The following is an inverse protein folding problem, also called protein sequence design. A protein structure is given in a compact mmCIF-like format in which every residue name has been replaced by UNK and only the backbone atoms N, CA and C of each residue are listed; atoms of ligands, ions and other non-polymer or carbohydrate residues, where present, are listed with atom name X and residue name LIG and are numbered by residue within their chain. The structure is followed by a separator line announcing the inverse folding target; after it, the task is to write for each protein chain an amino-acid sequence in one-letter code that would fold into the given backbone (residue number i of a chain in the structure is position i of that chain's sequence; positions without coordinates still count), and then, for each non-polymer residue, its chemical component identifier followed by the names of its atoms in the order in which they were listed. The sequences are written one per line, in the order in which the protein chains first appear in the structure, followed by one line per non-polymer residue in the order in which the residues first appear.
data_IF_804099850636
#
_entry.id   IF_804099850636
#
_cell.length_a   1.000
_cell.length_b   1.000
_cell.length_c   1.000
_cell.angle_alpha   90.00
_cell.angle_beta   90.00
_cell.angle_gamma   90.00
#
_symmetry.space_group_name_H-M   'P 1'
#
loop_
_entity.id
_entity.type
_entity.pdbx_description
1 polymer ?
#
# COMPACT_ATOMS: atom_id res chain seq x y z
N UNK A 1 -17.12 -8.41 9.35
CA UNK A 1 -16.73 -6.89 9.23
C UNK A 1 -15.25 -7.16 9.04
N UNK A 2 -14.35 -6.87 8.02
CA UNK A 2 -12.88 -6.59 7.53
C UNK A 2 -12.32 -5.23 8.79
N UNK A 3 -12.03 -5.58 9.63
CA UNK A 3 -11.41 -4.41 10.27
C UNK A 3 -9.73 -4.48 10.05
N UNK A 4 -9.42 -4.85 8.45
CA UNK A 4 -8.02 -4.46 8.12
C UNK A 4 -7.80 -3.06 7.92
N UNK A 5 -6.68 -2.58 7.83
CA UNK A 5 -6.32 -1.34 7.47
C UNK A 5 -5.02 -1.31 6.75
N UNK A 6 -5.07 -1.20 5.47
CA UNK A 6 -3.45 -0.83 4.60
C UNK A 6 -3.24 0.62 4.68
N UNK A 7 -1.73 0.30 4.68
CA UNK A 7 -0.86 1.45 4.84
C UNK A 7 0.12 1.37 3.88
N UNK A 8 0.12 2.30 2.77
CA UNK A 8 0.75 2.27 2.04
C UNK A 8 1.82 3.39 2.47
N UNK A 9 3.48 2.94 2.30
CA UNK A 9 4.73 3.58 2.55
C UNK A 9 5.72 3.63 1.27
N UNK A 10 5.86 5.28 0.96
CA UNK A 10 7.01 5.46 0.35
C UNK A 10 8.48 5.29 0.94
N UNK A 11 9.36 4.77 1.10
CA UNK A 11 10.33 4.52 1.20
C UNK A 11 11.41 6.27 0.77
N UNK A 12 11.25 6.72 -0.28
CA UNK A 12 11.95 8.00 -0.95
C UNK A 12 11.44 8.86 -0.31
N UNK A 13 10.33 9.33 0.04
CA UNK A 13 9.93 10.45 0.34
C UNK A 13 9.39 10.12 2.29
N UNK A 14 9.34 8.68 2.62
CA UNK A 14 8.45 8.58 3.92
C UNK A 14 7.11 9.30 3.63
N UNK A 15 6.23 9.38 3.31
CA UNK A 15 4.98 9.17 3.02
C UNK A 15 4.21 7.99 3.36
N UNK A 16 3.33 8.02 4.02
CA UNK A 16 2.64 6.75 4.60
C UNK A 16 0.68 7.54 4.09
N UNK A 17 0.15 6.55 3.52
CA UNK A 17 -1.14 6.53 3.00
C UNK A 17 -1.93 5.42 3.77
N UNK A 18 -2.90 5.70 4.14
CA UNK A 18 -4.02 4.92 5.00
C UNK A 18 -5.32 4.30 4.14
N UNK A 19 -5.09 3.22 3.96
CA UNK A 19 -6.62 2.55 3.27
C UNK A 19 -7.07 1.96 3.78
N UNK A 20 -8.77 1.31 3.77
CA UNK A 20 -9.31 0.40 4.20
C UNK A 20 -9.25 -0.73 3.76
N UNK A 21 -9.10 -0.66 2.38
CA UNK A 21 -9.16 -1.62 1.41
C UNK A 21 -7.52 -1.70 0.34
N UNK A 22 -7.14 -2.99 0.58
CA UNK A 22 -5.69 -3.24 -0.67
C UNK A 22 -5.29 -2.62 -1.76
N UNK A 23 -7.06 -2.34 -2.64
CA UNK A 23 -7.25 -2.03 -3.67
C UNK A 23 -6.87 -0.40 -3.85
N UNK A 24 -7.78 0.20 -3.12
CA UNK A 24 -7.56 1.60 -3.14
C UNK A 24 -5.70 1.72 -2.35
N UNK A 25 -5.25 1.10 -1.64
CA UNK A 25 -3.65 1.32 -1.12
C UNK A 25 -3.21 1.13 -2.67
N UNK A 26 -3.07 -0.02 -3.32
CA UNK A 26 -2.34 -0.08 -4.52
C UNK A 26 -2.60 0.72 -5.58
N UNK A 27 -3.54 1.04 -5.45
CA UNK A 27 -4.49 2.75 -6.82
C UNK A 27 -3.39 3.96 -6.14
N UNK A 28 -3.30 4.50 -4.73
CA UNK A 28 -2.10 5.03 -4.40
C UNK A 28 -0.86 4.89 -4.65
N UNK A 29 -0.70 3.88 -4.58
CA UNK A 29 0.91 3.26 -5.73
C UNK A 29 1.18 4.03 -7.15
N UNK A 30 0.08 4.35 -7.61
CA UNK A 30 0.04 4.86 -8.95
C UNK A 30 0.10 6.43 -9.28
N UNK A 31 -0.56 7.11 -8.08
CA UNK A 31 -1.03 8.29 -7.45
C UNK A 31 -0.04 9.04 -7.28
N UNK A 32 0.82 8.49 -6.02
CA UNK A 32 2.00 8.70 -4.97
C UNK A 32 3.21 8.57 -5.49
N UNK A 33 3.82 7.03 -5.83
CA UNK A 33 4.86 7.13 -6.10
C UNK A 33 5.52 7.42 -7.29
N UNK A 34 6.81 7.58 -7.26
CA UNK A 34 7.72 8.04 -8.30
C UNK A 34 8.02 6.55 -9.21
N UNK A 35 8.18 7.11 -10.46
CA UNK A 35 8.60 5.77 -11.23
C UNK A 35 9.78 4.76 -10.57
N UNK A 36 10.93 5.36 -9.61
CA UNK A 36 11.86 4.96 -9.51
C UNK A 36 11.99 4.42 -7.54
N UNK A 37 10.67 4.82 -6.92
CA UNK A 37 10.44 4.62 -5.69
C UNK A 37 10.46 3.67 -5.00
N UNK A 38 10.83 3.12 -3.98
CA UNK A 38 10.27 1.63 -3.23
C UNK A 38 9.37 2.50 -2.64
N UNK A 39 8.46 0.92 -2.53
CA UNK A 39 7.12 1.01 -1.70
C UNK A 39 6.71 -0.15 -0.91
N UNK A 40 5.69 0.05 0.13
CA UNK A 40 5.46 -1.36 0.82
C UNK A 40 4.16 -1.34 1.23
N UNK A 41 2.90 -1.84 0.89
CA UNK A 41 1.60 -2.20 1.86
C UNK A 41 2.22 -3.21 2.77
N UNK A 42 1.40 -2.47 4.02
CA UNK A 42 0.79 -3.35 5.20
C UNK A 42 -0.10 -3.23 5.75
N UNK A 43 -0.81 -4.50 5.57
CA UNK A 43 -2.08 -4.85 6.56
C UNK A 43 -1.60 -4.38 7.76
N UNK A 44 -2.43 -3.77 8.88
CA UNK A 44 -2.71 -3.28 9.84
C UNK A 44 -3.78 -3.96 10.15
N UNK A 45 -4.25 -5.14 11.19
CA UNK A 45 -5.50 -5.61 12.06
C UNK A 45 -5.47 -4.52 13.02
N UNK A 46 -7.02 -3.48 12.54
CA UNK A 46 -7.18 -3.15 14.27
C UNK A 46 -7.86 -3.26 15.32
N UNK A 47 -7.57 -5.01 15.30
CA UNK A 47 -8.11 -5.35 16.94
C UNK A 47 -6.85 -5.86 17.23
N UNK A 48 -6.32 -6.37 16.55
CA UNK A 48 -4.66 -6.37 17.10
C UNK A 48 -3.29 -5.88 16.44
N UNK A 49 -3.41 -4.67 18.06
CA UNK A 49 -2.32 -3.93 17.89
C UNK A 49 -0.94 -4.52 18.22
N UNK A 50 -0.12 -4.74 16.76
CA UNK A 50 1.48 -5.57 17.20
C UNK A 50 2.22 -5.69 16.17
N UNK A 51 1.39 -6.01 14.89
CA UNK A 51 2.43 -6.23 13.80
C UNK A 51 1.36 -6.42 12.20
N UNK A 52 1.96 -4.66 11.77
CA UNK A 52 1.53 -4.68 10.85
C UNK A 52 2.51 -6.19 9.63
N UNK A 53 1.04 -6.67 9.12
CA UNK A 53 2.12 -7.70 7.70
C UNK A 53 2.05 -6.75 6.71
N UNK A 54 3.65 -7.34 6.08
CA UNK A 54 3.91 -6.57 4.82
C UNK A 54 2.71 -7.62 3.76
N UNK A 55 1.68 -7.05 2.98
CA UNK A 55 0.50 -7.61 2.26
C UNK A 55 1.52 -7.36 0.54
N UNK A 56 2.24 -7.03 0.14
CA UNK A 56 2.81 -6.15 -0.96
C UNK A 56 3.59 -5.57 -0.75
N UNK A 57 4.81 -5.23 -1.98
CA UNK A 57 5.79 -4.41 -1.84
C UNK A 57 6.34 -4.66 -3.15
N UNK A 58 7.25 -3.16 -3.77
CA UNK A 58 7.60 -3.26 -5.18
C UNK A 58 8.26 -1.77 -4.88
N UNK A 59 8.20 -1.16 -6.91
CA UNK A 59 9.32 -0.38 -6.93
C UNK A 59 8.67 0.09 -8.12
N UNK A 60 9.03 1.43 -8.32
CA UNK A 60 8.26 2.36 -9.34
C UNK A 60 6.12 1.65 -9.06
N UNK A 61 5.68 2.45 -10.16
CA UNK A 61 4.63 1.99 -10.74
C UNK A 61 3.73 0.45 -10.59
N UNK A 62 2.52 0.06 -10.85
CA UNK A 62 1.97 -0.51 -10.52
C UNK A 62 1.69 -0.74 -11.99
N UNK A 63 2.29 -1.61 -13.01
CA UNK A 63 1.73 -2.07 -13.91
C UNK A 63 0.20 -3.48 -14.00
N UNK A 64 -1.11 -2.88 -13.41
CA UNK A 64 -2.07 -3.48 -13.66
C UNK A 64 -2.63 -3.81 -15.04
N UNK A 65 -2.82 -4.87 -15.29
CA UNK A 65 -3.07 -5.37 -16.92
C UNK A 65 -4.37 -4.45 -17.09
N UNK A 66 -4.83 -3.40 -17.97
CA UNK A 66 -5.65 -3.10 -18.16
C UNK A 66 -6.86 -3.88 -18.51
N UNK A 67 -7.73 -3.95 -18.11
CA UNK A 67 -9.03 -5.08 -18.15
C UNK A 67 -9.37 -4.57 -19.17
N UNK A 68 -9.25 -5.92 -20.52
CA UNK A 68 -10.00 -5.37 -21.40
C UNK A 68 -11.28 -6.51 -22.22
#
# INVERSE_FOLDING_TARGET
MDTSLYVLRNDATATTSRHDDLDGALDAVNAEIGEGDNWVIFELDRVRVGAGRRVAEGRGRIKRPAAH
#
